data_IF_737498083989
#
_entry.id   IF_737498083989
#
_cell.length_a   1.000
_cell.length_b   1.000
_cell.length_c   1.000
_cell.angle_alpha   90.00
_cell.angle_beta   90.00
_cell.angle_gamma   90.00
#
_symmetry.space_group_name_H-M   'P 1'
#
loop_
_entity.id
_entity.type
_entity.pdbx_description
1 polymer ?
#
# COMPACT_ATOMS: atom_id res chain seq x y z
N UNK A 1 5.08 0.95 14.23
CA UNK A 1 6.00 0.38 13.90
C UNK A 1 7.02 0.78 14.70
N UNK A 2 7.88 1.80 14.58
CA UNK A 2 8.93 2.60 15.77
C UNK A 2 8.55 3.02 16.73
N UNK A 3 7.54 3.65 17.10
CA UNK A 3 6.80 4.05 18.55
C UNK A 3 6.59 2.58 19.68
N UNK A 4 6.13 1.48 18.90
CA UNK A 4 5.82 0.04 19.38
C UNK A 4 7.17 -0.41 19.89
N UNK A 5 8.19 -0.79 18.74
CA UNK A 5 9.17 -1.20 19.37
C UNK A 5 10.17 -0.69 20.33
N UNK A 6 10.02 0.86 20.27
CA UNK A 6 10.78 1.27 21.67
C UNK A 6 9.71 1.17 22.78
N UNK A 7 8.16 0.96 22.65
CA UNK A 7 7.91 0.29 24.45
C UNK A 7 8.24 -1.16 24.45
N UNK A 8 8.46 -1.97 23.85
CA UNK A 8 8.93 -3.26 23.25
C UNK A 8 10.30 -3.18 24.16
N UNK A 9 11.30 -2.62 23.18
CA UNK A 9 12.60 -1.90 24.31
C UNK A 9 13.00 -1.53 25.66
N UNK A 10 12.28 -1.34 26.43
CA UNK A 10 11.95 -0.84 27.58
C UNK A 10 11.36 0.78 27.91
N UNK A 11 11.39 1.56 26.70
CA UNK A 11 10.80 2.93 26.82
C UNK A 11 9.82 3.06 27.73
N UNK A 12 10.15 3.92 28.34
CA UNK A 12 8.76 4.31 29.49
C UNK A 12 8.18 5.44 29.59
N UNK A 13 8.22 6.24 28.14
CA UNK A 13 7.95 7.66 27.70
C UNK A 13 8.01 7.14 26.51
N UNK A 14 7.27 8.78 25.38
CA UNK A 14 7.33 8.32 23.96
C UNK A 14 7.68 9.91 23.92
N UNK A 15 8.53 10.59 23.21
CA UNK A 15 8.33 11.85 22.86
C UNK A 15 8.66 11.73 21.57
N UNK A 16 7.97 13.32 21.35
CA UNK A 16 7.39 13.82 19.96
C UNK A 16 8.24 14.26 18.88
N UNK A 17 9.72 14.70 18.89
CA UNK A 17 10.89 14.62 18.15
C UNK A 17 11.81 14.33 18.62
N UNK A 18 13.03 13.40 18.06
CA UNK A 18 14.19 12.99 18.71
C UNK A 18 14.03 11.60 19.06
N UNK A 19 15.18 11.24 20.07
CA UNK A 19 15.38 10.43 20.45
C UNK A 19 15.99 10.73 21.91
N UNK A 20 16.25 12.03 22.36
CA UNK A 20 16.99 11.98 23.26
C UNK A 20 16.37 12.37 24.49
N UNK A 21 15.05 12.31 24.56
CA UNK A 21 14.50 12.09 25.93
C UNK A 21 13.76 10.94 25.99
N UNK A 22 13.79 10.38 25.40
CA UNK A 22 13.28 8.76 25.54
C UNK A 22 14.15 7.85 27.03
N UNK A 23 13.30 7.38 27.85
CA UNK A 23 13.99 7.26 29.67
C UNK A 23 13.66 5.39 29.12
N UNK A 24 14.46 4.92 29.10
CA UNK A 24 14.74 3.20 29.02
C UNK A 24 15.43 2.81 30.29
N UNK A 25 14.64 1.50 30.28
CA UNK A 25 14.60 0.76 31.41
C UNK A 25 14.83 -0.62 30.77
N UNK A 26 15.00 -1.50 31.92
CA UNK A 26 15.08 -3.10 31.05
C UNK A 26 13.82 -3.87 31.47
N UNK A 27 12.50 -3.15 31.85
CA UNK A 27 11.71 -3.79 31.71
C UNK A 27 10.77 -2.77 31.17
N UNK A 28 9.41 -3.73 30.33
CA UNK A 28 8.21 -3.04 29.62
C UNK A 28 7.65 -2.61 30.20
N UNK A 29 7.32 -1.06 29.96
CA UNK A 29 6.11 -0.63 30.23
C UNK A 29 4.50 -1.21 29.45
N UNK A 30 3.77 -1.90 30.17
CA UNK A 30 2.62 -2.64 29.63
C UNK A 30 1.51 -1.72 29.49
N UNK A 31 1.79 -0.64 30.71
CA UNK A 31 0.05 0.25 30.66
C UNK A 31 0.23 1.36 29.53
N UNK A 32 1.69 1.49 29.36
CA UNK A 32 2.23 2.80 28.03
C UNK A 32 1.97 1.56 26.45
N UNK A 33 2.46 0.55 26.50
CA UNK A 33 2.33 -0.41 25.33
C UNK A 33 0.34 -0.74 25.18
N UNK A 34 -0.14 -0.87 25.90
CA UNK A 34 -1.53 -0.82 26.25
C UNK A 34 -1.97 0.27 25.78
N UNK A 35 -2.17 1.73 26.07
CA UNK A 35 -2.67 2.62 25.66
C UNK A 35 -1.82 3.26 24.59
N UNK A 36 -0.90 2.91 24.02
CA UNK A 36 -0.18 3.22 22.29
C UNK A 36 -1.25 2.18 21.64
N UNK A 37 -1.61 1.07 22.20
CA UNK A 37 -2.72 -0.27 21.08
C UNK A 37 -4.09 0.84 21.01
N UNK A 38 -4.27 1.01 21.85
CA UNK A 38 -5.62 1.91 21.63
C UNK A 38 -5.77 2.82 21.02
N UNK A 39 -5.05 4.17 20.85
CA UNK A 39 -4.50 5.11 20.51
C UNK A 39 -4.18 5.18 19.02
N UNK A 40 -3.56 4.14 19.04
CA UNK A 40 -3.14 3.37 17.23
C UNK A 40 -4.66 3.18 16.71
N UNK A 41 -5.40 2.59 17.38
CA UNK A 41 -6.90 1.87 16.90
C UNK A 41 -7.66 2.68 16.69
N UNK A 42 -7.74 4.11 17.53
CA UNK A 42 -8.34 5.05 17.74
C UNK A 42 -8.17 6.18 16.23
N UNK A 43 -6.89 6.16 16.04
CA UNK A 43 -6.10 7.03 14.94
C UNK A 43 -6.62 6.22 13.59
N UNK A 44 -6.48 5.38 13.14
CA UNK A 44 -6.91 4.63 12.26
C UNK A 44 -8.61 4.33 11.98
N UNK A 45 -9.42 4.67 12.92
CA UNK A 45 -10.75 4.62 12.81
C UNK A 45 -11.51 5.94 12.78
N UNK A 46 -10.48 7.22 12.98
CA UNK A 46 -10.85 8.40 12.36
C UNK A 46 -10.62 8.50 11.18
N UNK A 47 -8.80 8.10 10.64
CA UNK A 47 -8.62 7.75 9.29
C UNK A 47 -9.71 7.39 8.84
N UNK A 48 -10.16 5.94 8.72
CA UNK A 48 -11.40 5.47 7.73
C UNK A 48 -12.38 5.95 7.84
N UNK A 49 -13.12 6.84 8.89
CA UNK A 49 -14.06 7.80 9.02
C UNK A 49 -14.12 8.44 7.76
N UNK A 50 -13.02 9.33 7.92
CA UNK A 50 -12.75 10.10 6.85
C UNK A 50 -12.96 9.79 5.65
N UNK A 51 -11.51 8.22 4.87
CA UNK A 51 -12.16 7.77 3.93
C UNK A 51 -13.37 6.85 3.62
N UNK A 52 -14.06 6.94 4.50
CA UNK A 52 -15.22 6.52 4.26
C UNK A 52 -16.65 7.75 3.55
N UNK A 53 -16.74 9.00 3.69
CA UNK A 53 -17.20 10.32 3.24
C UNK A 53 -16.43 10.26 1.87
N UNK A 54 -15.08 9.94 1.57
CA UNK A 54 -14.37 10.22 0.33
C UNK A 54 -14.25 9.35 -0.53
N UNK A 55 -14.62 7.62 -0.41
CA UNK A 55 -14.20 6.89 -1.07
C UNK A 55 -15.88 6.19 -1.14
N UNK A 56 -16.69 6.33 -0.06
CA UNK A 56 -18.30 5.98 -0.40
C UNK A 56 -18.93 6.84 -1.04
N UNK A 57 -19.00 8.00 -0.55
CA UNK A 57 -19.87 9.08 -1.38
C UNK A 57 -19.45 9.66 -2.76
N UNK A 58 -18.12 9.93 -2.04
CA UNK A 58 -17.72 10.49 -3.73
C UNK A 58 -17.44 9.23 -4.86
N UNK A 59 -16.89 8.13 -4.72
CA UNK A 59 -16.91 7.06 -5.51
C UNK A 59 -18.03 6.87 -6.08
N UNK A 60 -19.39 6.81 -5.17
CA UNK A 60 -20.58 6.70 -5.68
C UNK A 60 -21.10 6.73 -6.74
N UNK A 61 -20.75 8.55 -6.42
CA UNK A 61 -21.20 9.65 -7.56
C UNK A 61 -20.72 9.71 -8.47
N UNK A 62 -18.99 9.26 -8.32
CA UNK A 62 -18.26 9.31 -9.45
C UNK A 62 -18.37 7.72 -10.42
N UNK A 63 -18.82 6.82 -10.20
CA UNK A 63 -19.10 5.21 -10.65
C UNK A 63 -21.00 5.70 -10.93
N UNK A 64 -21.62 6.18 -10.53
CA UNK A 64 -22.75 6.19 -11.04
C UNK A 64 -23.23 7.05 -12.41
N UNK A 65 -22.20 8.11 -12.39
CA UNK A 65 -21.72 9.19 -13.24
C UNK A 65 -21.47 8.42 -14.71
N UNK A 66 -20.10 7.73 -14.76
CA UNK A 66 -19.10 6.96 -15.75
C UNK A 66 -20.11 5.83 -16.10
N UNK A 67 -21.32 5.41 -15.33
CA UNK A 67 -21.50 3.83 -15.58
C UNK A 67 -22.57 3.94 -16.46
N UNK A 68 -22.72 2.97 -17.72
CA UNK A 68 -23.69 3.01 -19.06
C UNK A 68 -24.89 2.47 -17.97
N UNK A 69 -25.89 2.86 -18.67
CA UNK A 69 -27.50 2.49 -18.18
C UNK A 69 -27.91 1.25 -17.79
N UNK A 70 -27.54 0.58 -18.44
CA UNK A 70 -27.77 -1.02 -18.60
C UNK A 70 -27.05 -1.69 -17.09
N UNK A 71 -25.70 -1.56 -16.83
CA UNK A 71 -25.23 -1.78 -15.28
C UNK A 71 -25.23 -1.36 -14.46
N UNK A 72 -25.90 0.06 -14.43
CA UNK A 72 -24.97 0.97 -13.42
C UNK A 72 -26.33 0.62 -12.00
N UNK A 73 -27.00 -0.11 -12.00
CA UNK A 73 -27.24 -0.59 -10.43
C UNK A 73 -26.12 -1.49 -10.30
N UNK A 74 -26.05 -2.46 -10.84
CA UNK A 74 -24.72 -3.72 -10.38
C UNK A 74 -23.39 -2.89 -10.06
N UNK A 75 -23.05 -2.01 -10.94
CA UNK A 75 -21.78 -1.43 -10.34
C UNK A 75 -22.32 -0.51 -9.04
N UNK A 76 -23.54 0.07 -8.58
CA UNK A 76 -23.65 1.21 -7.41
C UNK A 76 -23.24 -0.21 -6.63
N UNK A 77 -24.19 -1.07 -6.24
CA UNK A 77 -24.01 -2.01 -5.41
C UNK A 77 -22.87 -2.89 -5.52
N UNK A 78 -21.70 -3.28 -6.78
CA UNK A 78 -20.42 -3.64 -6.27
C UNK A 78 -19.79 -2.26 -5.78
N UNK A 79 -19.72 -1.44 -6.01
CA UNK A 79 -18.94 -0.31 -5.67
C UNK A 79 -19.27 -0.62 -4.14
N UNK A 80 -20.69 -0.30 -3.48
CA UNK A 80 -20.49 -0.31 -2.00
C UNK A 80 -20.17 -1.49 -1.00
N UNK A 81 -20.39 -2.79 -2.02
CA UNK A 81 -19.78 -3.64 -1.06
C UNK A 81 -17.78 -3.64 -1.32
N UNK A 82 -17.58 -3.55 -2.55
CA UNK A 82 -16.05 -3.08 -2.58
C UNK A 82 -15.72 -1.72 -1.45
N UNK A 83 -16.56 -0.49 -1.38
CA UNK A 83 -15.76 0.47 -0.42
C UNK A 83 -16.26 -0.26 0.83
N UNK A 84 -17.56 -0.44 1.09
CA UNK A 84 -17.11 -0.69 2.72
C UNK A 84 -15.97 -1.98 3.21
N UNK A 85 -15.82 -2.98 2.00
CA UNK A 85 -14.60 -4.15 1.96
C UNK A 85 -13.18 -2.68 2.15
N UNK A 86 -13.12 -1.63 1.69
CA UNK A 86 -11.92 -1.31 2.01
C UNK A 86 -11.63 0.00 2.77
N UNK A 87 -13.14 0.04 3.52
CA UNK A 87 -13.40 0.95 4.59
C UNK A 87 -12.86 0.17 6.01
N UNK A 88 -13.69 -1.56 6.17
CA UNK A 88 -12.60 -2.39 7.06
C UNK A 88 -11.72 -2.90 6.86
N UNK A 89 -11.15 -2.81 6.24
CA UNK A 89 -9.79 -2.88 5.45
C UNK A 89 -8.87 -2.40 6.07
N UNK A 90 -9.13 -1.03 5.71
CA UNK A 90 -8.48 0.51 6.36
C UNK A 90 -8.80 0.59 7.75
N UNK A 91 -9.82 0.25 8.15
CA UNK A 91 -9.87 0.26 9.74
C UNK A 91 -9.21 -0.87 10.29
N UNK A 92 -8.56 -1.95 9.88
CA UNK A 92 -7.65 -3.30 10.37
C UNK A 92 -6.40 -2.77 10.19
N UNK A 93 -6.25 -1.56 8.87
CA UNK A 93 -4.41 -2.16 8.78
C UNK A 93 -3.71 -1.51 9.90
N UNK A 94 -4.34 -1.05 11.00
CA UNK A 94 -3.64 -1.25 12.28
C UNK A 94 -2.62 -2.58 12.53
N UNK A 95 -2.90 -3.69 12.36
CA UNK A 95 -2.45 -4.55 12.51
C UNK A 95 -0.88 -5.07 11.89
N UNK A 96 -0.80 -4.84 11.07
CA UNK A 96 0.57 -4.75 10.26
C UNK A 96 1.47 -4.01 11.09
N UNK A 97 1.37 -2.40 11.20
CA UNK A 97 2.42 -2.01 11.84
C UNK A 97 2.71 -2.56 13.31
N UNK A 98 1.50 -2.94 13.61
CA UNK A 98 1.71 -3.32 15.09
C UNK A 98 2.43 -4.56 15.24
N UNK A 99 2.16 -5.76 14.48
CA UNK A 99 2.79 -6.85 14.62
C UNK A 99 4.21 -7.24 14.24
N UNK A 100 4.03 -5.83 13.16
CA UNK A 100 5.64 -5.67 12.83
C UNK A 100 6.67 -4.80 14.18
N UNK A 101 5.56 -4.22 14.60
CA UNK A 101 6.53 -3.41 15.70
C UNK A 101 6.96 -4.32 17.11
N UNK A 102 5.64 -5.53 17.31
CA UNK A 102 5.96 -6.85 18.20
C UNK A 102 7.05 -7.77 17.87
N UNK A 103 7.17 -7.24 16.16
CA UNK A 103 8.86 -8.31 15.98
C UNK A 103 8.21 -9.47 15.33
N UNK A 104 7.36 -9.75 14.97
CA UNK A 104 6.35 -10.14 13.94
C UNK A 104 5.98 -10.04 12.79
N UNK A 105 7.25 -10.01 12.38
CA UNK A 105 7.38 -9.06 10.65
C UNK A 105 7.26 -10.41 9.42
N UNK A 106 7.15 -11.87 9.79
CA UNK A 106 7.00 -12.66 9.10
C UNK A 106 5.37 -13.02 9.39
N UNK A 107 4.87 -13.04 10.37
CA UNK A 107 3.50 -13.39 10.39
C UNK A 107 2.99 -11.88 9.69
N UNK A 108 2.70 -10.99 9.52
CA UNK A 108 2.64 -10.18 8.78
C UNK A 108 2.38 -10.21 7.65
N UNK A 109 3.18 -10.54 6.88
CA UNK A 109 3.71 -10.73 5.18
C UNK A 109 3.03 -12.36 4.76
N UNK A 110 3.03 -13.08 5.83
CA UNK A 110 2.19 -14.52 5.72
C UNK A 110 0.89 -14.20 5.27
N UNK A 111 -0.03 -13.07 6.11
CA UNK A 111 -1.16 -12.97 6.33
C UNK A 111 -1.85 -12.17 5.12
N UNK A 112 -0.11 -11.32 4.66
CA UNK A 112 -0.73 -10.28 3.29
C UNK A 112 -0.84 -11.24 2.13
N UNK A 113 0.60 -12.20 2.31
CA UNK A 113 0.20 -12.91 0.77
C UNK A 113 -0.38 -13.92 0.38
N UNK A 114 -1.25 -14.73 1.85
CA UNK A 114 -1.65 -15.61 1.61
C UNK A 114 -3.41 -14.67 1.05
N UNK A 115 -4.10 -13.49 1.93
CA UNK A 115 -5.11 -12.92 1.13
C UNK A 115 -4.89 -12.86 -0.42
N UNK A 116 -3.76 -12.35 -0.80
CA UNK A 116 -3.58 -11.77 -2.27
C UNK A 116 -3.96 -13.27 -2.78
N UNK A 117 -3.12 -14.05 -2.64
CA UNK A 117 -3.37 -15.62 -3.30
C UNK A 117 -4.71 -16.09 -3.19
N UNK A 118 -5.77 -16.01 -1.95
CA UNK A 118 -6.95 -16.11 -1.92
C UNK A 118 -7.62 -14.92 -2.99
N UNK A 119 -7.50 -14.13 -3.08
CA UNK A 119 -8.15 -13.23 -4.10
C UNK A 119 -8.13 -13.38 -5.48
N UNK A 120 -6.34 -13.81 -5.73
CA UNK A 120 -6.30 -14.08 -6.90
C UNK A 120 -6.97 -15.36 -7.39
N UNK A 121 -6.84 -16.61 -6.69
CA UNK A 121 -7.67 -17.86 -7.18
C UNK A 121 -9.23 -17.27 -7.18
N UNK A 122 -9.96 -17.11 -6.15
CA UNK A 122 -10.82 -16.52 -6.35
C UNK A 122 -11.99 -15.65 -7.13
N UNK A 123 -10.78 -14.62 -7.67
CA UNK A 123 -11.24 -13.64 -9.20
C UNK A 123 -10.93 -15.00 -10.22
N UNK A 124 -9.96 -15.63 -10.26
CA UNK A 124 -9.69 -16.28 -11.41
C UNK A 124 -11.21 -17.27 -11.89
N UNK A 125 -11.12 -18.20 -10.67
CA UNK A 125 -12.54 -18.67 -10.62
C UNK A 125 -14.16 -18.09 -11.18
N UNK A 126 -14.09 -17.15 -10.20
CA UNK A 126 -15.46 -15.87 -10.77
C UNK A 126 -15.39 -15.92 -11.99
N UNK A 127 -14.32 -15.54 -12.77
CA UNK A 127 -14.47 -14.91 -13.74
C UNK A 127 -14.49 -16.00 -15.18
N UNK A 128 -14.43 -17.41 -14.27
CA UNK A 128 -14.51 -18.66 -15.51
C UNK A 128 -16.16 -18.90 -14.75
N UNK A 129 -16.92 -19.07 -13.97
CA UNK A 129 -18.35 -19.32 -13.72
C UNK A 129 -18.84 -18.17 -14.07
N UNK A 130 -19.29 -16.84 -13.26
CA UNK A 130 -20.19 -16.06 -13.06
C UNK A 130 -19.65 -14.72 -13.34
N UNK A 131 -19.12 -14.44 -14.78
CA UNK A 131 -18.49 -13.14 -14.79
C UNK A 131 -19.31 -11.91 -14.69
N UNK A 132 -18.97 -11.64 -13.23
CA UNK A 132 -19.71 -10.28 -12.78
C UNK A 132 -18.90 -9.20 -11.94
N UNK A 133 -19.01 -8.04 -12.21
CA UNK A 133 -18.05 -6.98 -11.24
C UNK A 133 -18.56 -7.02 -9.62
N UNK A 134 -20.03 -7.46 -9.32
CA UNK A 134 -20.25 -7.49 -7.71
C UNK A 134 -19.77 -9.12 -7.33
N UNK A 135 -19.38 -10.01 -8.21
CA UNK A 135 -18.84 -11.24 -7.45
C UNK A 135 -17.42 -10.88 -7.23
N UNK A 136 -16.80 -10.08 -8.13
CA UNK A 136 -14.95 -9.57 -8.04
C UNK A 136 -14.94 -9.14 -6.82
N UNK A 137 -16.00 -8.08 -6.36
CA UNK A 137 -15.87 -7.57 -5.38
C UNK A 137 -16.64 -8.44 -4.18
N UNK A 138 -16.98 -8.96 -3.92
CA UNK A 138 -17.42 -9.99 -2.95
C UNK A 138 -16.17 -10.80 -2.63
N UNK A 139 -15.27 -11.35 -4.25
CA UNK A 139 -14.33 -12.14 -3.75
C UNK A 139 -13.16 -11.15 -3.19
N UNK A 140 -12.89 -10.05 -3.51
CA UNK A 140 -12.12 -9.35 -2.58
C UNK A 140 -12.31 -8.82 -1.33
N UNK A 141 -13.80 -9.08 -1.42
CA UNK A 141 -14.28 -8.94 0.48
C UNK A 141 -14.22 -10.12 0.98
N UNK A 142 -13.76 -11.70 0.69
CA UNK A 142 -13.28 -12.81 1.40
C UNK A 142 -11.96 -12.76 1.83
N UNK A 143 -11.34 -12.44 0.57
CA UNK A 143 -9.66 -11.97 0.68
C UNK A 143 -9.67 -11.22 1.85
N UNK A 144 -10.04 -9.90 2.03
CA UNK A 144 -9.79 -8.97 3.11
C UNK A 144 -9.78 -9.72 4.53
N UNK A 145 -11.39 -10.36 4.47
CA UNK A 145 -11.59 -11.27 5.94
C UNK A 145 -10.63 -12.07 6.29
N UNK A 146 -10.59 -12.87 5.38
CA UNK A 146 -9.35 -13.96 5.93
C UNK A 146 -8.07 -13.14 5.83
N UNK A 147 -7.31 -12.21 5.54
CA UNK A 147 -6.17 -11.18 5.75
C UNK A 147 -6.36 -11.20 6.84
N UNK A 148 -7.30 -10.51 7.41
CA UNK A 148 -7.82 -9.99 9.21
C UNK A 148 -8.01 -11.21 10.33
N UNK A 149 -8.54 -12.22 9.85
CA UNK A 149 -8.55 -13.45 10.28
C UNK A 149 -7.44 -14.03 10.90
N UNK A 150 -6.14 -13.76 10.04
CA UNK A 150 -5.03 -14.58 10.31
C UNK A 150 -3.95 -13.26 11.22
N UNK A 151 -4.13 -12.14 10.68
CA UNK A 151 -3.60 -11.41 11.61
C UNK A 151 -4.45 -11.05 13.02
N UNK A 152 -5.42 -11.21 13.18
CA UNK A 152 -6.20 -11.62 14.45
C UNK A 152 -5.53 -12.64 15.30
N UNK A 153 -5.09 -14.29 14.52
CA UNK A 153 -4.61 -14.90 15.20
C UNK A 153 -3.26 -14.43 15.75
N UNK A 154 -2.31 -13.68 14.96
CA UNK A 154 -1.35 -14.17 15.40
C UNK A 154 -0.94 -13.09 16.51
N UNK A 155 -1.91 -11.90 16.39
CA UNK A 155 -2.08 -10.45 17.38
C UNK A 155 -2.47 -11.55 18.25
N UNK A 156 -3.61 -12.16 18.65
CA UNK A 156 -3.75 -13.11 19.77
C UNK A 156 -2.62 -13.75 20.86
N UNK A 157 -1.67 -14.43 19.72
CA UNK A 157 -0.92 -15.29 19.70
C UNK A 157 0.12 -14.55 20.72
N UNK A 158 0.81 -13.58 20.49
CA UNK A 158 1.87 -12.96 20.56
C UNK A 158 1.83 -12.72 21.89
N UNK A 159 2.87 -13.04 22.63
CA UNK A 159 3.27 -13.19 24.02
C UNK A 159 2.95 -11.76 24.60
N UNK A 160 3.60 -9.94 24.44
CA UNK A 160 3.43 -8.89 24.63
C UNK A 160 1.44 -8.86 25.37
N UNK A 161 0.98 -9.32 23.91
CA UNK A 161 -0.60 -9.02 24.03
C UNK A 161 -1.14 -9.96 24.90
N UNK A 162 -0.80 -10.87 25.19
CA UNK A 162 -1.65 -11.99 26.04
C UNK A 162 -1.04 -11.19 27.53
N UNK A 163 0.14 -10.60 28.41
CA UNK A 163 0.30 -10.15 29.11
C UNK A 163 -0.22 -9.10 29.22
N UNK A 164 -1.18 -8.52 28.61
CA UNK A 164 -1.96 -7.09 28.45
C UNK A 164 -3.25 -7.29 28.81
N UNK A 165 -4.16 -8.29 28.63
CA UNK A 165 -5.15 -9.16 28.99
C UNK A 165 -5.48 -8.66 30.80
N UNK A 166 -4.20 -8.40 31.48
CA UNK A 166 -4.33 -8.39 33.08
C UNK A 166 -3.97 -7.09 33.65
N UNK A 167 -3.63 -6.02 32.58
CA UNK A 167 -3.02 -4.67 33.28
C UNK A 167 -3.63 -3.60 32.71
N UNK A 168 -4.24 -2.55 33.73
CA UNK A 168 -4.76 -1.58 33.17
C UNK A 168 -4.57 -0.56 32.59
N UNK A 169 -5.35 0.14 31.46
CA UNK A 169 -4.55 0.47 30.71
C UNK A 169 -4.06 1.95 31.10
N UNK A 170 -3.18 2.42 30.38
CA UNK A 170 -2.38 4.07 30.69
C UNK A 170 -3.72 4.93 30.67
N UNK A 171 -3.75 5.47 30.99
CA UNK A 171 -4.61 7.06 31.40
C UNK A 171 -3.88 8.40 30.41
N UNK A 172 -3.09 8.53 30.29
CA UNK A 172 -2.48 9.22 29.52
C UNK A 172 -1.96 8.92 28.11
N UNK A 173 -2.84 9.65 27.17
CA UNK A 173 -3.21 9.49 25.39
C UNK A 173 -1.32 9.76 25.26
N UNK A 174 -1.30 8.77 24.35
CA UNK A 174 -0.23 8.90 23.42
C UNK A 174 -0.32 9.75 22.09
N UNK A 175 -1.38 10.20 21.59
CA UNK A 175 -2.03 10.54 20.16
C UNK A 175 -0.96 11.79 20.20
N UNK A 176 -0.62 12.57 21.08
CA UNK A 176 0.05 14.31 20.56
C UNK A 176 1.41 13.93 19.97
N UNK A 177 2.09 12.37 21.09
CA UNK A 177 3.49 11.73 20.82
C UNK A 177 3.90 11.32 19.46
N UNK A 178 2.66 10.68 19.00
CA UNK A 178 2.73 9.66 17.75
C UNK A 178 2.01 10.39 16.35
N UNK A 179 1.20 11.45 16.84
CA UNK A 179 0.36 11.73 15.86
C UNK A 179 1.07 12.77 14.59
N UNK A 180 2.09 13.70 14.81
CA UNK A 180 2.42 14.80 14.61
C UNK A 180 3.39 14.13 13.42
N UNK A 181 3.77 13.27 13.43
CA UNK A 181 4.17 12.53 12.82
C UNK A 181 3.91 11.64 11.52
N UNK A 182 2.62 11.18 11.91
CA UNK A 182 1.46 10.21 11.55
C UNK A 182 1.11 11.24 10.09
N UNK A 183 0.76 12.82 10.46
CA UNK A 183 -0.47 13.54 10.08
C UNK A 183 0.80 13.93 8.74
N UNK A 184 2.11 13.94 9.05
CA UNK A 184 2.92 13.98 8.53
C UNK A 184 3.13 12.95 6.57
N UNK A 185 3.49 12.21 7.54
CA UNK A 185 3.54 11.14 6.46
C UNK A 185 2.14 10.58 5.35
N UNK A 186 0.82 11.35 6.61
CA UNK A 186 -0.63 11.13 5.83
C UNK A 186 -0.46 11.95 5.05
N UNK A 187 -0.01 13.16 5.25
CA UNK A 187 0.00 14.04 3.80
C UNK A 187 0.83 13.92 2.86
N UNK A 188 1.96 13.50 2.89
CA UNK A 188 2.81 12.88 2.17
C UNK A 188 2.03 11.75 0.72
N UNK A 189 1.71 11.08 1.55
CA UNK A 189 0.96 9.80 1.34
C UNK A 189 -0.12 10.20 0.18
N UNK A 190 -0.94 11.14 0.96
CA UNK A 190 -2.13 11.92 0.26
C UNK A 190 -2.13 12.24 -1.25
N UNK A 191 -0.50 12.95 -0.97
CA UNK A 191 0.61 14.15 -2.62
C UNK A 191 0.61 12.68 -3.74
N UNK A 192 1.44 11.83 -2.94
CA UNK A 192 2.00 10.73 -3.59
C UNK A 192 0.72 9.90 -4.77
N UNK A 193 -0.33 9.47 -3.76
CA UNK A 193 -1.77 8.84 -4.27
C UNK A 193 -2.29 10.13 -5.25
N UNK A 194 -2.67 11.34 -5.16
CA UNK A 194 -3.20 11.92 -6.02
C UNK A 194 -1.85 12.35 -7.24
N UNK A 195 -0.82 12.32 -7.08
CA UNK A 195 -0.04 12.37 -8.28
C UNK A 195 -0.34 10.54 -9.47
N UNK A 196 -0.15 9.32 -8.26
CA UNK A 196 -0.30 8.43 -9.28
C UNK A 196 -1.50 8.35 -9.82
N UNK A 197 -3.08 8.42 -8.92
CA UNK A 197 -4.11 8.02 -9.25
C UNK A 197 -5.02 8.80 -10.42
N UNK A 198 -4.78 10.68 -9.91
CA UNK A 198 -5.22 11.46 -10.63
C UNK A 198 -5.54 11.45 -12.05
N UNK A 199 -4.76 11.02 -12.94
CA UNK A 199 -4.48 11.03 -14.25
C UNK A 199 -5.35 9.67 -14.33
N UNK A 200 -5.65 8.65 -13.95
CA UNK A 200 -6.69 7.47 -13.77
C UNK A 200 -7.71 8.08 -13.73
N UNK A 201 -8.39 8.48 -13.07
CA UNK A 201 -9.70 9.35 -12.51
C UNK A 201 -9.95 9.90 -13.52
N UNK A 202 -9.07 11.32 -13.79
CA UNK A 202 -9.26 11.98 -15.23
C UNK A 202 -10.02 11.43 -16.43
N UNK A 203 -8.75 10.49 -16.72
CA UNK A 203 -9.03 9.76 -17.98
C UNK A 203 -10.67 9.13 -17.88
N UNK A 204 -10.94 8.59 -17.23
CA UNK A 204 -12.16 7.44 -16.57
C UNK A 204 -12.85 8.45 -16.85
N UNK A 205 -13.19 10.15 -16.58
CA UNK A 205 -14.57 11.29 -17.06
C UNK A 205 -14.30 11.57 -18.54
N UNK A 206 -13.34 11.74 -18.42
CA UNK A 206 -13.02 12.68 -20.16
C UNK A 206 -13.10 11.46 -21.22
N UNK A 207 -12.71 10.19 -21.25
CA UNK A 207 -12.36 8.95 -21.88
C UNK A 207 -13.54 8.28 -22.16
N UNK A 208 -13.74 7.61 -23.70
CA UNK A 208 -14.32 6.28 -22.91
C UNK A 208 -14.43 5.32 -22.80
N UNK A 209 -15.62 4.62 -22.06
CA UNK A 209 -14.99 3.38 -21.03
C UNK A 209 -13.70 2.32 -21.74
N UNK A 210 -14.16 2.18 -22.98
CA UNK A 210 -12.64 1.21 -23.56
C UNK A 210 -11.80 1.51 -23.47
N UNK A 211 -11.02 3.00 -24.00
CA UNK A 211 -10.05 4.00 -23.75
C UNK A 211 -9.58 3.84 -22.53
N UNK A 212 -10.47 3.94 -21.54
CA UNK A 212 -10.03 4.14 -19.98
C UNK A 212 -9.44 2.64 -19.00
N UNK A 213 -10.30 2.00 -20.17
CA UNK A 213 -10.31 0.58 -19.63
C UNK A 213 -8.48 0.20 -20.13
N UNK A 214 -8.24 0.57 -21.38
CA UNK A 214 -7.07 0.13 -21.70
C UNK A 214 -5.68 0.92 -21.60
N UNK A 215 -5.68 2.22 -20.75
CA UNK A 215 -5.06 3.42 -20.12
C UNK A 215 -4.89 2.45 -18.64
N UNK A 216 -5.87 2.05 -17.83
CA UNK A 216 -5.97 1.24 -17.03
C UNK A 216 -4.78 0.25 -17.01
N UNK A 217 -4.88 -0.54 -17.98
CA UNK A 217 -4.61 -1.90 -17.91
C UNK A 217 -3.02 -1.54 -17.91
N UNK A 218 -3.00 -1.19 -19.56
CA UNK A 218 -1.13 -0.57 -19.34
C UNK A 218 -0.43 0.15 -17.80
N UNK A 219 -1.27 0.86 -17.57
CA UNK A 219 -0.76 1.34 -16.28
C UNK A 219 -0.23 0.52 -15.37
N UNK A 220 -1.03 -0.68 -15.33
CA UNK A 220 -0.35 -2.40 -14.55
C UNK A 220 0.26 -2.83 -15.10
N UNK A 221 0.60 -2.58 -16.30
CA UNK A 221 1.81 -2.96 -16.11
C UNK A 221 3.65 -2.45 -16.08
N UNK A 222 3.00 -0.97 -16.10
CA UNK A 222 4.25 -0.34 -15.83
C UNK A 222 4.47 -0.60 -14.40
N UNK A 223 3.47 0.02 -13.56
CA UNK A 223 3.49 -0.19 -12.17
C UNK A 223 4.31 -1.78 -11.31
N UNK A 224 3.55 -2.65 -12.41
CA UNK A 224 4.80 -3.97 -12.17
C UNK A 224 6.25 -3.65 -12.20
N UNK A 225 6.43 -3.03 -13.53
CA UNK A 225 7.48 -3.13 -14.27
C UNK A 225 8.66 -1.99 -13.43
N UNK A 226 7.78 -0.98 -12.97
CA UNK A 226 8.58 -0.21 -11.56
C UNK A 226 8.45 -0.67 -10.54
N UNK A 227 7.80 -1.57 -10.02
CA UNK A 227 8.14 -2.45 -8.83
C UNK A 227 9.41 -3.25 -8.96
N UNK A 228 9.23 -3.99 -9.76
CA UNK A 228 10.37 -4.78 -9.98
C UNK A 228 12.14 -3.95 -10.38
N UNK A 229 11.75 -2.62 -11.02
CA UNK A 229 12.72 -1.97 -11.38
C UNK A 229 13.19 -1.16 -10.08
N UNK A 230 12.36 -1.16 -9.08
CA UNK A 230 12.72 -0.92 -7.59
C UNK A 230 13.48 -1.52 -6.77
N UNK A 231 13.41 -2.90 -7.00
CA UNK A 231 13.94 -4.49 -6.13
C UNK A 231 15.42 -3.55 -5.08
N UNK A 232 16.44 -3.33 -6.26
CA UNK A 232 17.51 -3.18 -5.96
C UNK A 232 17.78 -2.21 -4.83
N UNK A 233 17.00 -0.83 -5.34
CA UNK A 233 16.73 0.27 -4.39
C UNK A 233 16.43 -0.69 -2.83
N UNK A 234 15.16 -0.46 -2.73
CA UNK A 234 14.55 -1.74 -1.55
C UNK A 234 15.96 -2.29 -0.47
N UNK A 235 16.37 -2.94 -1.54
CA UNK A 235 17.47 -3.72 -0.54
C UNK A 235 18.81 -3.18 -0.16
N UNK A 236 19.07 -1.81 -1.09
CA UNK A 236 20.45 -1.03 -0.61
C UNK A 236 20.35 0.11 0.29
N UNK A 237 18.58 0.05 0.71
CA UNK A 237 18.55 1.26 1.71
C UNK A 237 19.37 1.36 2.77
N UNK A 238 19.61 0.29 3.42
CA UNK A 238 20.15 0.07 4.69
C UNK A 238 21.75 0.44 4.52
N UNK A 239 22.29 0.47 3.40
CA UNK A 239 23.57 0.44 3.22
C UNK A 239 24.13 2.21 2.58
N UNK A 240 23.06 2.50 1.66
CA UNK A 240 22.81 3.83 1.33
C UNK A 240 23.05 4.80 2.93
N UNK A 241 21.71 4.40 3.48
CA UNK A 241 21.77 5.41 4.60
C UNK A 241 23.07 5.28 5.85
N UNK A 242 23.45 3.68 6.22
CA UNK A 242 24.80 3.60 7.07
C UNK A 242 26.03 4.67 6.23
N UNK A 243 25.96 4.26 5.07
CA UNK A 243 27.05 5.22 4.33
C UNK A 243 27.05 6.52 4.68
N UNK A 244 25.99 7.16 4.02
CA UNK A 244 25.87 8.73 4.61
C UNK A 244 25.44 9.12 6.05
N UNK A 245 25.22 8.41 7.22
CA UNK A 245 25.75 8.54 8.46
C UNK A 245 27.00 8.65 8.84
N UNK A 246 27.68 7.94 8.55
CA UNK A 246 29.39 7.94 8.17
C UNK A 246 30.14 8.61 7.28
N UNK A 247 29.17 9.79 6.71
CA UNK A 247 29.72 10.40 6.03
C UNK A 247 30.60 10.23 5.10
N UNK A 248 30.32 8.84 4.58
CA UNK A 248 31.29 8.35 3.01
C UNK A 248 30.95 8.56 1.81
N UNK A 249 31.17 10.11 1.30
CA UNK A 249 30.37 10.27 0.09
C UNK A 249 31.03 9.46 -1.03
N UNK A 250 32.07 9.00 -1.10
CA UNK A 250 32.60 8.35 -2.23
C UNK A 250 31.25 6.72 -2.63
N UNK A 251 31.50 5.87 -1.31
CA UNK A 251 30.40 4.62 -1.05
C UNK A 251 29.17 5.03 -1.58
N UNK A 252 28.77 6.00 -1.04
CA UNK A 252 27.25 6.65 -1.27
C UNK A 252 27.09 7.01 -2.92
N UNK A 253 27.96 7.38 -3.64
CA UNK A 253 27.75 8.38 -4.80
C UNK A 253 28.05 6.81 -5.50
N UNK A 254 29.07 5.51 -5.50
CA UNK A 254 28.95 4.25 -6.26
C UNK A 254 27.38 3.59 -6.07
N UNK A 255 27.11 3.21 -4.75
CA UNK A 255 25.50 3.02 -4.23
C UNK A 255 24.53 3.55 -5.19
N UNK A 256 24.16 4.50 -5.36
CA UNK A 256 23.62 5.33 -5.91
C UNK A 256 23.85 5.36 -7.27
N UNK A 257 24.42 4.88 -7.97
CA UNK A 257 25.03 4.83 -9.26
C UNK A 257 24.85 3.64 -9.89
N UNK A 258 25.57 2.84 -9.03
CA UNK A 258 24.62 1.14 -9.07
C UNK A 258 23.18 0.40 -9.26
N UNK A 259 22.67 1.45 -8.25
CA UNK A 259 21.23 1.63 -7.58
C UNK A 259 20.28 1.96 -9.48
N UNK A 260 20.60 3.18 -9.65
CA UNK A 260 20.23 4.08 -10.61
C UNK A 260 20.42 3.40 -12.14
N UNK A 261 21.48 2.77 -11.86
CA UNK A 261 21.98 2.20 -13.45
C UNK A 261 21.28 0.98 -13.83
N UNK A 262 21.28 0.03 -12.26
CA UNK A 262 20.49 -1.32 -12.41
C UNK A 262 18.89 -1.00 -12.70
N UNK A 263 18.02 -0.18 -12.06
CA UNK A 263 17.19 0.34 -12.15
C UNK A 263 16.31 0.51 -13.43
N UNK A 264 17.24 1.51 -13.77
CA UNK A 264 17.41 1.89 -15.48
C UNK A 264 17.30 0.78 -16.62
N UNK A 265 18.42 -0.03 -16.31
CA UNK A 265 18.10 -1.24 -17.26
C UNK A 265 17.14 -2.23 -17.05
N UNK A 266 17.11 -2.49 -16.07
CA UNK A 266 15.82 -3.30 -15.96
C UNK A 266 14.38 -3.03 -16.07
N UNK A 267 14.10 -1.50 -15.87
CA UNK A 267 12.97 -0.82 -16.55
C UNK A 267 12.72 -0.84 -17.90
N UNK A 268 14.06 -0.38 -19.10
CA UNK A 268 14.17 -0.52 -20.29
C UNK A 268 14.27 -1.78 -20.95
N UNK A 269 14.91 -2.66 -20.04
CA UNK A 269 14.89 -4.52 -20.63
C UNK A 269 13.28 -4.60 -20.95
N UNK A 270 12.51 -4.55 -19.33
CA UNK A 270 11.22 -4.97 -18.93
C UNK A 270 10.19 -4.18 -20.70
N UNK A 271 10.60 -3.16 -20.47
CA UNK A 271 9.56 -2.04 -21.07
C UNK A 271 9.85 -2.90 -22.71
N UNK A 272 10.67 -3.05 -23.34
CA UNK A 272 11.24 -3.48 -24.39
C UNK A 272 10.44 -5.32 -24.46
N UNK A 273 10.47 -6.06 -23.59
CA UNK A 273 10.02 -7.04 -23.48
C UNK A 273 8.52 -7.24 -23.68
N UNK A 274 7.87 -5.82 -22.66
CA UNK A 274 6.62 -6.25 -22.72
C UNK A 274 6.21 -5.29 -24.35
N UNK A 275 6.63 -4.63 -24.84
CA UNK A 275 6.14 -3.96 -26.23
C UNK A 275 6.48 -5.22 -27.07
N UNK A 276 7.26 -6.07 -27.56
CA UNK A 276 7.23 -7.66 -27.96
C UNK A 276 6.03 -8.36 -27.69
N UNK A 277 5.91 -8.50 -26.23
CA UNK A 277 4.91 -9.29 -25.70
C UNK A 277 3.21 -9.21 -25.88
N UNK A 278 3.45 -7.60 -26.19
CA UNK A 278 2.08 -6.50 -26.56
C UNK A 278 1.40 -6.75 -28.45
N UNK A 279 2.64 -6.90 -29.03
CA UNK A 279 2.20 -6.97 -29.86
C UNK A 279 1.94 -8.39 -30.71
N UNK A 280 3.32 -9.37 -30.19
CA UNK A 280 2.94 -10.58 -30.49
C UNK A 280 2.39 -11.78 -29.79
N UNK A 281 2.46 -11.66 -28.73
CA UNK A 281 1.29 -12.55 -27.98
C UNK A 281 0.07 -12.38 -27.58
N UNK A 282 -0.59 -11.07 -27.46
CA UNK A 282 -1.74 -11.14 -26.60
C UNK A 282 -2.81 -11.40 -28.27
N UNK A 283 -2.48 -11.09 -29.00
CA UNK A 283 -3.42 -11.20 -30.53
C UNK A 283 -3.29 -12.77 -30.62
N UNK A 284 -2.57 -13.62 -30.06
CA UNK A 284 -3.31 -14.79 -30.49
C UNK A 284 -3.46 -15.58 -28.97
N UNK A 285 -3.65 -14.86 -27.92
CA UNK A 285 -4.51 -15.36 -26.91
C UNK A 285 -6.25 -14.77 -26.81
N UNK A 286 -6.46 -14.33 -28.10
CA UNK A 286 -7.80 -13.85 -28.47
C UNK A 286 -8.50 -12.61 -27.63
N UNK A 287 -7.45 -12.06 -26.81
CA UNK A 287 -7.97 -11.00 -25.78
C UNK A 287 -8.98 -10.22 -26.63
N UNK A 288 -9.69 -9.13 -26.03
CA UNK A 288 -11.02 -8.42 -26.67
C UNK A 288 -10.16 -7.04 -26.28
N UNK A 289 -9.74 -6.92 -24.84
CA UNK A 289 -9.52 -5.75 -24.82
C UNK A 289 -7.82 -5.32 -25.11
N UNK A 290 -7.58 -4.46 -25.86
CA UNK A 290 -6.17 -4.14 -26.40
C UNK A 290 -5.68 -3.46 -25.75
N UNK A 291 -4.08 -2.51 -25.13
CA UNK A 291 -3.84 -2.15 -24.63
C UNK A 291 -3.41 -0.69 -25.41
N UNK A 292 -2.97 0.48 -25.01
CA UNK A 292 -3.34 1.96 -25.75
C UNK A 292 -2.35 1.57 -26.91
N UNK A 293 -2.86 2.96 -28.17
CA UNK A 293 -2.10 2.48 -29.42
C UNK A 293 -0.21 3.04 -28.92
N UNK A 294 0.55 2.31 -29.66
CA UNK A 294 1.95 2.36 -29.56
C UNK A 294 2.77 3.38 -29.07
N UNK A 295 2.08 4.41 -29.74
CA UNK A 295 2.63 5.71 -29.52
C UNK A 295 2.00 6.74 -28.36
N UNK A 296 0.87 6.23 -27.75
CA UNK A 296 0.59 6.63 -26.48
C UNK A 296 1.45 5.49 -25.11
N UNK A 297 1.59 4.51 -25.38
CA UNK A 297 2.60 3.49 -25.11
C UNK A 297 3.92 4.07 -24.60
N UNK A 298 4.29 4.94 -25.81
CA UNK A 298 6.15 4.92 -25.55
C UNK A 298 6.04 6.59 -24.98
N UNK A 299 5.03 7.37 -25.07
CA UNK A 299 5.28 8.71 -23.82
C UNK A 299 4.71 7.96 -22.68
N UNK A 300 4.37 7.22 -22.51
CA UNK A 300 3.51 6.44 -21.44
C UNK A 300 5.27 5.88 -20.04
N UNK A 301 5.49 5.42 -20.98
CA UNK A 301 6.90 4.24 -20.75
C UNK A 301 8.09 5.68 -20.62
N UNK A 302 7.87 6.41 -21.50
CA UNK A 302 9.01 7.70 -21.04
C UNK A 302 8.32 8.28 -19.87
N UNK A 303 7.23 8.66 -19.50
CA UNK A 303 6.41 9.38 -18.27
C UNK A 303 7.12 8.52 -16.96
N UNK A 304 6.59 7.34 -17.42
CA UNK A 304 7.39 6.16 -15.98
C UNK A 304 8.26 5.88 -15.83
N UNK A 305 9.37 5.79 -16.91
CA UNK A 305 10.62 6.22 -16.86
C UNK A 305 11.21 7.12 -15.82
N UNK A 306 10.75 8.29 -16.33
CA UNK A 306 11.16 9.74 -15.36
C UNK A 306 10.59 9.32 -14.12
N UNK A 307 9.29 8.88 -13.47
CA UNK A 307 9.03 9.04 -12.36
C UNK A 307 9.75 8.06 -11.35
N UNK A 308 10.40 6.87 -12.19
CA UNK A 308 10.53 5.89 -11.56
C UNK A 308 12.09 6.50 -10.93
N UNK A 309 13.05 7.24 -11.57
CA UNK A 309 14.49 7.76 -11.38
C UNK A 309 13.90 9.44 -10.72
N UNK A 310 13.11 9.60 -10.16
CA UNK A 310 12.41 11.08 -9.73
C UNK A 310 12.34 10.39 -8.02
N UNK A 311 11.46 8.81 -8.13
CA UNK A 311 11.07 8.04 -6.89
C UNK A 311 12.26 7.58 -6.06
N UNK A 312 13.24 7.46 -7.28
CA UNK A 312 14.60 6.42 -6.54
C UNK A 312 15.42 7.85 -5.88
N UNK A 313 15.19 8.77 -6.50
CA UNK A 313 16.10 10.14 -5.63
C UNK A 313 15.46 10.95 -4.65
N UNK A 314 14.46 10.96 -4.80
CA UNK A 314 12.95 11.41 -3.37
C UNK A 314 13.92 10.19 -2.22
N UNK A 315 13.24 9.26 -2.16
CA UNK A 315 14.03 7.80 -1.58
C UNK A 315 14.99 7.98 -0.30
N UNK A 316 16.28 8.20 -1.38
CA UNK A 316 17.68 8.59 -1.13
C UNK A 316 17.54 9.95 -0.11
N UNK A 317 16.98 10.75 -0.54
CA UNK A 317 17.02 12.07 0.37
C UNK A 317 16.32 12.03 1.46
N UNK A 318 15.20 10.99 1.37
CA UNK A 318 14.62 11.02 3.14
C UNK A 318 14.54 9.95 3.71
#
# INVERSE_FOLDING_TARGET
>A
VRNVSYVISGAQNLVKRGIDDIIIKDVISYPLLSRLLLDIKRIYLYLSLIAFFIIVIGGLWYFYYISPLDIKNEVAYSWLLFSSTLIINLIYLYYVPVLTGLGEIESSYKANVLGRITWLILSLLALTLLPSILILSLCFSLSVLINRYICYFFYRRNFHIKNLDKIDTGVVSTIPFIGHNAAKLGVVSLGAFLINRSTTLIVGIVCPIVTAGQFVLSMQVFFALMAISNILLSIKIPEISQAVAKREHYTVKILIYKVVAFSSSIYLMGFVTFLILAEYVLPTIGVSLSFLPLDYLLILGLIYFLEMNHSICATIIT
#
